data_IF_875421294421
#
_entry.id   IF_875421294421
#
_cell.length_a   1.000
_cell.length_b   1.000
_cell.length_c   1.000
_cell.angle_alpha   90.00
_cell.angle_beta   90.00
_cell.angle_gamma   90.00
#
_symmetry.space_group_name_H-M   'P 1'
#
loop_
_entity.id
_entity.type
_entity.pdbx_description
1 polymer ?
#
# COMPACT_ATOMS: atom_id res chain seq x y z
N UNK A 1 -0.04 4.80 15.52
CA UNK A 1 0.46 3.41 15.89
C UNK A 1 1.82 3.41 16.85
N UNK A 2 1.43 2.46 17.63
CA UNK A 2 2.05 2.42 19.22
C UNK A 2 3.14 1.23 18.80
N UNK A 3 4.31 2.25 18.56
CA UNK A 3 5.68 1.44 18.32
C UNK A 3 6.28 0.56 19.42
N UNK A 4 5.60 0.47 20.53
CA UNK A 4 5.92 -0.43 21.75
C UNK A 4 4.88 -1.93 21.55
N UNK A 5 4.37 -1.95 20.12
CA UNK A 5 3.03 -3.61 20.43
C UNK A 5 3.89 -3.83 19.57
N UNK A 6 4.28 -5.40 20.01
CA UNK A 6 4.75 -6.46 19.48
C UNK A 6 3.97 -7.29 18.05
N UNK A 7 2.81 -6.63 18.04
CA UNK A 7 2.16 -7.35 16.63
C UNK A 7 2.53 -6.05 15.69
N UNK A 8 3.43 -5.21 16.09
CA UNK A 8 3.48 -4.12 14.83
C UNK A 8 4.80 -4.41 14.08
N UNK A 9 5.74 -5.52 14.66
CA UNK A 9 6.55 -6.15 14.12
C UNK A 9 6.69 -7.11 13.01
N UNK A 10 5.48 -7.35 12.44
CA UNK A 10 5.24 -8.48 11.36
C UNK A 10 4.28 -7.27 10.59
N UNK A 11 4.32 -6.17 10.69
CA UNK A 11 3.72 -5.52 9.61
C UNK A 11 4.38 -5.13 8.75
N UNK A 12 3.97 -5.28 7.20
CA UNK A 12 4.58 -5.70 6.03
C UNK A 12 3.38 -4.14 4.68
N UNK A 13 4.44 -3.44 4.09
CA UNK A 13 3.53 -2.54 3.20
C UNK A 13 3.66 -3.34 1.96
N UNK A 14 3.22 -3.98 1.00
CA UNK A 14 3.83 -4.38 -0.09
C UNK A 14 2.93 -3.44 -0.86
N UNK A 15 3.30 -3.62 -2.42
CA UNK A 15 2.97 -2.71 -3.59
C UNK A 15 1.88 -3.14 -4.02
N UNK A 16 1.98 -4.82 -4.00
CA UNK A 16 0.76 -5.74 -4.47
C UNK A 16 0.02 -6.62 -3.60
N UNK A 17 -1.17 -6.65 -3.65
CA UNK A 17 -1.63 -7.83 -2.42
C UNK A 17 -1.61 -9.24 -3.02
N UNK A 18 -1.05 -9.96 -1.97
CA UNK A 18 -0.52 -11.36 -1.65
C UNK A 18 -1.40 -12.47 -0.62
N UNK A 19 -2.08 -13.17 -1.39
CA UNK A 19 -3.24 -14.23 -0.73
C UNK A 19 -2.37 -15.56 -0.79
N UNK A 20 -2.98 -16.23 0.36
CA UNK A 20 -3.13 -17.29 0.27
C UNK A 20 -3.91 -18.24 -0.47
N UNK A 21 -3.36 -19.27 -1.34
CA UNK A 21 -5.02 -20.26 -1.60
C UNK A 21 -5.67 -21.00 -0.42
N UNK A 22 -6.99 -20.80 -0.65
CA UNK A 22 -7.64 -22.01 0.21
C UNK A 22 -8.21 -21.03 1.56
N UNK A 23 -7.45 -19.80 1.96
CA UNK A 23 -7.09 -19.50 3.35
C UNK A 23 -8.85 -18.18 3.30
N UNK A 24 -9.57 -18.02 4.00
CA UNK A 24 -10.38 -16.88 4.07
C UNK A 24 -9.99 -16.01 4.55
N UNK A 25 -9.80 -14.41 3.42
CA UNK A 25 -9.57 -13.49 3.93
C UNK A 25 -10.51 -12.25 4.15
N UNK A 26 -10.04 -11.81 5.34
CA UNK A 26 -11.31 -10.51 5.97
C UNK A 26 -10.61 -9.14 5.13
N UNK A 27 -11.26 -8.41 4.38
CA UNK A 27 -11.07 -7.48 3.66
C UNK A 27 -11.71 -6.24 4.28
N UNK A 28 -11.09 -5.25 5.17
CA UNK A 28 -11.34 -4.33 5.67
C UNK A 28 -11.36 -3.08 5.13
N UNK A 29 -12.09 -2.70 4.44
CA UNK A 29 -12.46 -1.57 3.20
C UNK A 29 -12.39 -0.08 4.37
N UNK A 30 -12.08 0.82 3.85
CA UNK A 30 -12.10 2.22 4.03
C UNK A 30 -12.05 3.20 2.60
N UNK A 31 -12.75 4.29 2.17
CA UNK A 31 -12.45 5.11 1.52
C UNK A 31 -12.40 6.33 2.42
N UNK A 32 -10.99 7.12 1.87
CA UNK A 32 -10.90 8.45 2.82
C UNK A 32 -11.13 9.89 1.98
N UNK A 33 -11.31 9.38 1.11
CA UNK A 33 -11.69 10.99 -0.05
C UNK A 33 -13.27 10.88 -0.58
N UNK A 34 -12.77 9.83 -1.53
CA UNK A 34 -14.65 9.61 -2.56
C UNK A 34 -15.02 8.16 -1.87
N UNK A 35 -16.37 8.20 -3.00
CA UNK A 35 -16.32 6.69 -3.17
C UNK A 35 -15.74 6.08 -4.21
N UNK A 36 -15.07 4.49 -3.78
CA UNK A 36 -14.64 3.80 -4.55
C UNK A 36 -15.30 2.34 -4.50
N UNK A 37 -15.03 1.34 -5.59
CA UNK A 37 -15.88 0.39 -5.80
C UNK A 37 -13.96 -1.14 -5.71
N UNK A 38 -14.33 -1.29 -5.06
CA UNK A 38 -13.02 -2.67 -4.86
C UNK A 38 -13.66 -3.27 -5.54
N UNK A 39 -13.06 -3.85 -6.62
CA UNK A 39 -13.51 -4.97 -7.94
C UNK A 39 -12.64 -5.57 -8.21
N UNK A 40 -12.71 -7.03 -7.54
CA UNK A 40 -11.76 -8.31 -8.36
C UNK A 40 -12.60 -8.88 -9.51
N UNK A 41 -12.12 -8.79 -10.83
CA UNK A 41 -13.10 -9.43 -11.90
C UNK A 41 -13.02 -10.85 -12.01
N UNK A 42 -11.78 -11.79 -11.58
CA UNK A 42 -11.56 -13.10 -11.83
C UNK A 42 -12.32 -13.58 -10.74
N UNK A 43 -12.71 -13.12 -9.19
CA UNK A 43 -12.89 -13.44 -8.35
C UNK A 43 -14.61 -13.51 -8.19
N UNK A 44 -15.08 -12.26 -9.67
CA UNK A 44 -16.55 -11.63 -9.43
C UNK A 44 -16.55 -10.82 -7.94
N UNK A 45 -15.96 -10.88 -6.94
CA UNK A 45 -16.26 -9.74 -5.66
C UNK A 45 -15.96 -8.57 -6.03
N UNK A 46 -17.47 -7.80 -5.87
CA UNK A 46 -17.31 -6.56 -5.63
C UNK A 46 -17.68 -5.69 -4.14
N UNK A 47 -16.86 -4.74 -3.62
CA UNK A 47 -17.44 -4.10 -2.41
C UNK A 47 -17.51 -2.90 -3.00
N UNK A 48 -18.63 -1.53 -2.72
CA UNK A 48 -18.14 -0.53 -2.09
C UNK A 48 -17.63 0.37 -0.92
N UNK A 49 -16.51 0.78 -1.03
CA UNK A 49 -16.09 1.47 -0.13
C UNK A 49 -16.31 2.88 -0.01
N UNK A 50 -17.07 3.15 0.81
CA UNK A 50 -18.05 4.80 1.48
C UNK A 50 -17.51 5.29 2.26
N UNK A 51 -16.94 6.58 1.88
CA UNK A 51 -16.27 7.61 2.85
C UNK A 51 -17.40 7.09 4.58
N UNK A 52 -16.11 7.28 5.65
CA UNK A 52 -16.84 6.92 7.06
C UNK A 52 -17.75 5.80 7.43
N UNK A 53 -17.82 4.85 6.97
CA UNK A 53 -18.20 3.58 6.93
C UNK A 53 -17.77 2.39 6.56
N UNK A 54 -16.58 1.80 7.41
CA UNK A 54 -15.96 0.52 6.95
C UNK A 54 -16.89 0.06 6.58
N UNK A 55 -16.25 -1.03 5.55
CA UNK A 55 -16.97 -2.30 4.51
C UNK A 55 -15.66 -3.25 5.11
N UNK A 56 -16.47 -4.27 5.06
CA UNK A 56 -15.78 -5.66 5.53
C UNK A 56 -16.75 -7.10 4.34
N UNK A 57 -15.88 -7.67 3.85
CA UNK A 57 -16.32 -8.84 3.48
C UNK A 57 -14.90 -9.89 3.31
N UNK A 58 -15.59 -11.09 3.64
CA UNK A 58 -14.79 -12.66 3.39
C UNK A 58 -14.67 -12.83 2.11
N UNK A 59 -13.41 -13.11 1.35
CA UNK A 59 -13.25 -14.12 0.56
C UNK A 59 -12.15 -14.82 0.58
N UNK A 60 -12.22 -16.08 0.03
CA UNK A 60 -11.82 -17.00 -0.18
C UNK A 60 -11.34 -17.18 -2.00
N UNK A 61 -9.46 -17.17 -1.70
CA UNK A 61 -8.86 -17.94 -3.22
C UNK A 61 -9.18 -18.86 -3.49
N UNK A 62 -9.57 -19.65 -4.38
CA UNK A 62 -9.54 -21.29 -5.03
C UNK A 62 -8.42 -21.86 -5.59
N UNK A 63 -8.22 -20.68 -6.39
CA UNK A 63 -7.02 -20.86 -7.44
C UNK A 63 -5.63 -20.09 -7.84
N UNK A 64 -4.37 -20.34 -7.68
CA UNK A 64 -3.06 -20.00 -7.34
C UNK A 64 -3.36 -18.63 -9.17
N UNK A 65 -2.22 -17.87 -9.20
CA UNK A 65 -1.72 -17.06 -10.33
C UNK A 65 -1.71 -18.24 -10.74
N UNK A 66 -0.49 -19.38 -10.72
CA UNK A 66 0.25 -20.18 -11.74
C UNK A 66 -0.97 -21.04 -12.53
N UNK A 67 -2.06 -21.06 -11.58
CA UNK A 67 -2.69 -22.28 -11.90
C UNK A 67 -3.73 -21.53 -12.80
N UNK A 68 -3.90 -20.01 -12.62
CA UNK A 68 -5.02 -19.23 -13.82
C UNK A 68 -3.78 -19.08 -15.19
N UNK A 69 -2.65 -18.78 -14.75
CA UNK A 69 -1.79 -19.30 -16.11
C UNK A 69 -1.81 -19.94 -17.06
N UNK A 70 -1.91 -21.13 -16.35
CA UNK A 70 -2.08 -22.91 -17.16
C UNK A 70 -3.24 -22.84 -17.88
N UNK A 71 -4.06 -22.72 -17.21
CA UNK A 71 -5.91 -22.81 -17.31
C UNK A 71 -5.49 -21.57 -18.53
N UNK A 72 -5.50 -20.23 -18.21
CA UNK A 72 -5.35 -19.16 -19.74
C UNK A 72 -4.48 -19.39 -21.03
N UNK A 73 -3.65 -20.14 -20.88
CA UNK A 73 -2.70 -20.37 -21.60
C UNK A 73 -1.53 -18.89 -21.73
N UNK A 74 -2.26 -18.55 -20.73
CA UNK A 74 -1.05 -16.56 -20.58
C UNK A 74 0.10 -16.94 -19.75
N UNK A 75 0.87 -16.68 -20.13
CA UNK A 75 2.09 -16.65 -18.75
C UNK A 75 2.36 -15.22 -18.52
N UNK A 76 1.85 -14.48 -19.17
CA UNK A 76 1.70 -13.31 -18.20
C UNK A 76 0.33 -12.87 -17.69
N UNK A 77 -0.26 -13.60 -17.04
CA UNK A 77 -1.54 -13.27 -16.42
C UNK A 77 -1.07 -12.97 -14.76
N UNK A 78 -2.18 -11.75 -14.59
CA UNK A 78 -2.43 -11.78 -13.21
C UNK A 78 -3.42 -11.08 -12.54
N UNK A 79 -3.81 -11.49 -11.67
CA UNK A 79 -5.17 -11.31 -11.45
C UNK A 79 -5.13 -9.69 -10.95
N UNK A 80 -6.29 -8.56 -11.91
CA UNK A 80 -6.13 -7.40 -11.31
C UNK A 80 -7.03 -7.57 -10.47
N UNK A 81 -6.72 -6.12 -9.85
CA UNK A 81 -7.77 -5.50 -8.52
C UNK A 81 -8.03 -4.14 -9.65
N UNK A 82 -9.39 -3.69 -9.62
CA UNK A 82 -9.14 -2.78 -10.30
C UNK A 82 -10.36 -1.48 -8.94
N UNK A 83 -10.83 -0.11 -9.79
CA UNK A 83 -11.98 0.58 -9.18
C UNK A 83 -13.12 0.32 -10.13
N UNK A 84 -13.97 -0.05 -9.74
CA UNK A 84 -15.50 0.28 -10.58
C UNK A 84 -16.58 1.23 -10.68
N UNK A 85 -15.75 2.25 -10.07
CA UNK A 85 -16.75 3.24 -9.51
C UNK A 85 -16.20 4.93 -10.25
N UNK A 86 -16.75 5.20 -10.80
CA UNK A 86 -15.50 6.98 -11.36
C UNK A 86 -15.51 7.50 -9.71
N UNK A 87 -14.19 7.35 -9.48
CA UNK A 87 -13.37 8.11 -8.08
C UNK A 87 -12.35 9.07 -8.67
N UNK A 88 -12.86 9.63 -9.68
CA UNK A 88 -11.99 10.84 -10.26
C UNK A 88 -10.85 10.68 -10.99
N UNK A 89 -10.10 11.75 -11.47
CA UNK A 89 -8.96 11.95 -12.42
C UNK A 89 -7.77 10.86 -12.11
N UNK A 90 -7.27 9.83 -11.00
CA UNK A 90 -7.10 9.19 -11.45
C UNK A 90 -7.66 7.52 -11.26
N UNK A 91 -8.99 7.48 -12.05
CA UNK A 91 -9.92 6.27 -11.55
C UNK A 91 -8.87 5.36 -13.12
N UNK A 92 -8.69 5.76 -13.97
CA UNK A 92 -8.02 4.92 -14.72
C UNK A 92 -6.57 4.02 -14.36
N UNK A 93 -6.00 4.59 -14.19
CA UNK A 93 -4.63 4.19 -13.40
C UNK A 93 -5.36 3.61 -11.56
N UNK A 94 -6.23 3.41 -10.95
CA UNK A 94 -6.66 2.90 -10.44
C UNK A 94 -6.87 1.35 -9.86
N UNK A 95 -5.67 0.44 -10.32
CA UNK A 95 -5.56 -0.85 -10.17
C UNK A 95 -4.29 -0.86 -9.55
N UNK A 96 -4.25 -2.43 -8.95
CA UNK A 96 -3.51 -3.00 -8.03
C UNK A 96 -3.38 -4.17 -8.56
N UNK A 97 -1.74 -5.40 -8.72
CA UNK A 97 -1.79 -6.67 -8.85
C UNK A 97 -2.05 -7.34 -7.97
N UNK A 98 -3.14 -8.80 -8.08
CA UNK A 98 -2.86 -9.61 -6.68
C UNK A 98 -2.30 -10.64 -7.24
N UNK A 99 -1.64 -11.41 -6.21
CA UNK A 99 -0.81 -12.61 -6.31
C UNK A 99 -1.27 -13.42 -5.36
N UNK A 100 -1.85 -14.41 -5.83
CA UNK A 100 -2.52 -15.65 -4.78
C UNK A 100 -1.18 -16.61 -5.08
N UNK A 101 -0.63 -17.47 -3.82
CA UNK A 101 0.67 -18.11 -3.63
C UNK A 101 0.21 -19.54 -3.03
N UNK A 102 0.56 -20.39 -2.92
CA UNK A 102 0.46 -21.52 -2.02
C UNK A 102 1.30 -21.30 -0.85
N UNK A 103 1.00 -22.00 0.11
CA UNK A 103 1.06 -21.51 1.92
C UNK A 103 2.70 -21.41 1.31
N UNK A 104 3.82 -22.52 0.89
CA UNK A 104 4.95 -22.66 0.69
C UNK A 104 5.72 -21.30 0.36
N UNK A 105 5.11 -21.15 -0.79
CA UNK A 105 5.75 -19.77 -1.68
C UNK A 105 5.00 -18.46 -0.68
N UNK A 106 3.97 -17.96 -0.26
CA UNK A 106 3.90 -17.16 0.68
C UNK A 106 4.64 -16.76 1.88
N UNK A 107 5.61 -18.03 2.80
CA UNK A 107 5.76 -17.74 3.66
C UNK A 107 7.31 -17.60 3.25
N UNK A 108 8.21 -18.07 2.13
CA UNK A 108 9.46 -18.10 1.50
C UNK A 108 9.36 -16.72 1.20
N UNK A 109 8.38 -15.88 0.37
CA UNK A 109 7.85 -14.52 -0.20
C UNK A 109 7.84 -13.26 1.26
N UNK A 110 7.01 -13.83 2.35
CA UNK A 110 7.34 -13.22 3.50
C UNK A 110 8.70 -13.12 4.39
N UNK A 111 9.44 -13.81 4.11
CA UNK A 111 10.71 -13.60 5.01
C UNK A 111 11.66 -13.47 4.07
N UNK A 112 11.70 -12.68 2.96
CA UNK A 112 11.66 -11.76 1.86
C UNK A 112 11.69 -10.33 2.46
N UNK A 113 10.49 -9.90 2.93
CA UNK A 113 10.30 -8.26 3.35
C UNK A 113 10.59 -7.87 4.28
N UNK A 114 10.90 -7.20 4.40
CA UNK A 114 11.53 -6.12 5.40
C UNK A 114 10.32 -5.77 6.41
N UNK A 115 10.08 -5.95 7.70
CA UNK A 115 9.24 -5.28 8.29
C UNK A 115 9.21 -3.89 8.32
N UNK A 116 7.95 -3.06 8.27
CA UNK A 116 8.03 -1.69 7.68
C UNK A 116 8.55 -0.71 9.31
N UNK A 117 8.46 -1.79 10.27
CA UNK A 117 9.27 -0.74 11.55
C UNK A 117 10.79 -0.55 11.12
N UNK A 118 11.35 -1.41 10.68
CA UNK A 118 13.14 -1.19 10.26
C UNK A 118 13.32 0.14 9.50
N UNK A 119 11.98 0.34 7.96
CA UNK A 119 12.54 1.21 7.19
C UNK A 119 12.02 2.31 7.85
N UNK A 120 11.19 2.66 8.64
CA UNK A 120 10.84 3.61 9.88
C UNK A 120 11.91 4.25 10.22
N UNK A 121 12.02 3.64 11.10
CA UNK A 121 13.41 3.37 12.27
C UNK A 121 15.04 3.99 11.21
N UNK A 122 15.18 3.64 10.26
CA UNK A 122 16.47 3.65 9.39
C UNK A 122 16.00 5.19 8.54
N UNK A 123 14.68 5.67 8.51
CA UNK A 123 14.81 6.69 8.00
C UNK A 123 14.52 7.81 9.28
N UNK A 124 13.75 7.32 9.94
CA UNK A 124 14.03 8.78 10.93
C UNK A 124 15.29 9.04 12.05
N UNK A 125 16.69 7.90 11.61
CA UNK A 125 18.05 8.24 11.82
C UNK A 125 18.48 9.14 10.84
N UNK A 126 18.03 8.89 9.59
CA UNK A 126 18.53 9.61 8.20
C UNK A 126 17.98 10.99 8.54
N UNK A 127 16.71 11.15 9.11
CA UNK A 127 16.35 12.93 9.69
C UNK A 127 16.63 13.37 10.27
N UNK A 128 17.22 12.50 11.55
CA UNK A 128 18.01 13.05 12.54
C UNK A 128 19.34 13.52 12.35
N UNK A 129 19.86 12.94 11.31
CA UNK A 129 21.68 13.14 10.94
C UNK A 129 21.31 14.34 10.12
N UNK A 130 20.61 14.79 9.18
CA UNK A 130 20.14 15.34 8.40
C UNK A 130 20.22 16.64 9.15
N UNK A 131 19.41 17.02 10.33
CA UNK A 131 18.63 17.76 11.11
C UNK A 131 20.17 18.84 11.85
N UNK A 132 21.03 17.70 11.99
CA UNK A 132 22.19 18.28 13.01
C UNK A 132 23.11 18.89 11.82
N UNK A 133 23.58 18.51 10.67
CA UNK A 133 24.15 19.52 9.56
C UNK A 133 23.61 20.70 9.24
N UNK A 134 21.99 20.40 9.31
CA UNK A 134 21.53 22.35 8.85
C UNK A 134 22.00 22.99 10.18
N UNK A 135 21.66 23.49 11.34
CA UNK A 135 22.06 23.43 12.53
C UNK A 135 23.69 23.98 12.99
N UNK A 136 24.81 23.27 11.98
CA UNK A 136 25.96 23.69 12.15
C UNK A 136 26.13 25.24 11.12
N UNK A 137 25.74 25.14 10.39
CA UNK A 137 26.12 26.25 9.28
C UNK A 137 25.17 27.52 9.26
N UNK A 138 24.42 27.55 10.52
CA UNK A 138 23.89 29.36 10.87
C UNK A 138 24.32 30.22 11.48
N UNK A 139 25.76 30.39 11.57
CA UNK A 139 26.37 31.68 11.98
C UNK A 139 27.05 32.34 10.91
N UNK A 140 26.61 34.04 10.79
CA UNK A 140 26.65 35.05 10.23
C UNK A 140 26.16 35.47 9.07
N UNK A 141 26.06 36.54 9.03
CA UNK A 141 26.10 37.85 9.41
C UNK A 141 25.34 39.01 8.72
N UNK A 142 24.77 39.99 9.66
CA UNK A 142 24.76 41.21 9.34
C UNK A 142 22.74 42.36 8.34
N UNK A 143 22.58 42.77 8.97
CA UNK A 143 21.46 43.92 8.52
C UNK A 143 22.20 44.92 7.10
N UNK A 144 21.23 45.15 6.08
CA UNK A 144 20.93 46.05 6.09
C UNK A 144 19.25 46.54 5.71
N UNK A 145 18.52 47.60 5.70
CA UNK A 145 17.41 48.42 5.36
C UNK A 145 17.74 48.63 4.11
N UNK A 146 16.38 49.00 3.00
CA UNK A 146 16.43 49.95 2.49
C UNK A 146 14.96 49.57 1.30
N UNK A 147 13.74 49.97 1.99
CA UNK A 147 12.70 51.03 0.78
C UNK A 147 12.71 50.71 -0.96
N UNK A 148 11.30 50.82 -1.12
CA UNK A 148 10.72 51.23 -2.29
C UNK A 148 10.07 49.66 -3.09
N UNK A 149 8.88 49.60 -3.79
CA UNK A 149 8.03 50.39 -4.71
C UNK A 149 8.07 49.30 -6.03
N UNK A 150 7.31 48.84 -6.86
CA UNK A 150 6.04 49.74 -7.31
C UNK A 150 4.74 48.87 -7.56
N UNK A 151 3.89 48.99 -7.66
CA UNK A 151 2.14 48.53 -7.82
C UNK A 151 1.80 47.14 -7.69
#
# INVERSE_FOLDING_TARGET
MDWDDEATRDDILPNKIHLIKDQPVLFKLRAKDVLHSFFLPHFRVKMDCVPGTPTRFWMKPTKTTEEMRKMTGNEGFTYELACAELCGQGHYNMRMEVVVHTREEFNKWKQEQQPYYEVIGANEEAESSGQEQALSSGKGGKEEESESTEI
#
